data_IF_456460311403
#
_entry.id   IF_456460311403
#
_cell.length_a   1.000
_cell.length_b   1.000
_cell.length_c   1.000
_cell.angle_alpha   90.00
_cell.angle_beta   90.00
_cell.angle_gamma   90.00
#
_symmetry.space_group_name_H-M   'P 1'
#
loop_
_entity.id
_entity.type
_entity.pdbx_description
1 polymer ?
#
# COMPACT_ATOMS: atom_id res chain seq x y z
N UNK A 1 -34.53 6.17 -11.97
CA UNK A 1 -34.33 6.41 -12.85
C UNK A 1 -32.70 7.13 -13.05
N UNK A 2 -31.46 6.21 -13.79
CA UNK A 2 -30.44 6.58 -13.93
C UNK A 2 -30.39 7.37 -14.77
N UNK A 3 -30.64 8.77 -15.04
CA UNK A 3 -30.08 9.68 -15.83
C UNK A 3 -29.18 9.74 -16.28
N UNK A 4 -29.05 9.08 -17.50
CA UNK A 4 -28.42 9.59 -18.60
C UNK A 4 -26.43 9.40 -18.27
N UNK A 5 -25.54 8.40 -18.57
CA UNK A 5 -24.51 7.93 -19.30
C UNK A 5 -24.23 7.40 -19.96
N UNK A 6 -23.79 7.75 -21.12
CA UNK A 6 -23.35 5.99 -22.16
C UNK A 6 -22.43 5.73 -21.56
N UNK A 7 -22.51 5.18 -20.56
CA UNK A 7 -21.35 4.05 -19.94
C UNK A 7 -20.96 3.01 -21.03
N UNK A 8 -19.38 3.32 -21.17
CA UNK A 8 -18.49 2.16 -21.84
C UNK A 8 -19.63 0.82 -21.94
N UNK A 9 -19.41 -0.11 -23.17
CA UNK A 9 -20.00 -1.00 -23.40
C UNK A 9 -19.28 -2.05 -22.03
N UNK A 10 -18.22 -2.57 -21.46
CA UNK A 10 -17.13 -2.73 -20.98
C UNK A 10 -17.67 -2.90 -19.33
N UNK A 11 -18.05 -1.23 -18.66
CA UNK A 11 -18.35 -1.26 -17.65
C UNK A 11 -19.79 -1.32 -17.77
N UNK A 12 -20.70 -1.64 -18.77
CA UNK A 12 -22.40 -2.06 -18.08
C UNK A 12 -22.31 -3.38 -17.66
N UNK A 13 -21.78 -3.95 -18.54
CA UNK A 13 -21.66 -5.82 -18.30
C UNK A 13 -21.29 -5.88 -16.31
N UNK A 14 -20.21 -4.83 -16.22
CA UNK A 14 -19.70 -5.18 -14.82
C UNK A 14 -21.16 -4.60 -13.91
N UNK A 15 -21.46 -3.10 -14.69
CA UNK A 15 -22.63 -2.62 -13.37
C UNK A 15 -23.84 -3.47 -13.39
N UNK A 16 -23.86 -4.21 -14.82
CA UNK A 16 -25.16 -5.12 -14.29
C UNK A 16 -25.29 -6.65 -13.91
N UNK A 17 -24.31 -7.10 -13.69
CA UNK A 17 -23.27 -8.03 -12.83
C UNK A 17 -23.42 -7.62 -11.59
N UNK A 18 -22.86 -6.50 -11.29
CA UNK A 18 -23.17 -6.49 -9.64
C UNK A 18 -24.39 -5.96 -9.53
N UNK A 19 -24.98 -5.45 -10.05
CA UNK A 19 -26.87 -4.75 -9.82
C UNK A 19 -27.26 -6.48 -9.65
N UNK A 20 -27.00 -7.28 -10.31
CA UNK A 20 -27.91 -9.06 -9.91
C UNK A 20 -27.23 -9.38 -8.95
N UNK A 21 -26.01 -9.29 -8.08
CA UNK A 21 -25.41 -9.83 -7.17
C UNK A 21 -26.07 -9.26 -5.86
N UNK A 22 -26.02 -7.92 -5.75
CA UNK A 22 -27.22 -6.80 -4.79
C UNK A 22 -28.13 -7.46 -4.87
N UNK A 23 -29.28 -7.86 -5.93
CA UNK A 23 -30.27 -8.22 -6.17
C UNK A 23 -30.75 -9.55 -5.94
N UNK A 24 -29.73 -10.37 -5.85
CA UNK A 24 -29.57 -12.12 -5.31
C UNK A 24 -29.11 -12.01 -3.92
N UNK A 25 -27.94 -11.09 -3.55
CA UNK A 25 -27.52 -11.57 -1.97
C UNK A 25 -28.18 -10.52 -1.18
N UNK A 26 -28.22 -9.00 -1.49
CA UNK A 26 -29.05 -8.40 -0.59
C UNK A 26 -27.99 -7.57 0.13
N UNK A 27 -26.55 -8.28 -0.05
CA UNK A 27 -25.43 -7.66 0.35
C UNK A 27 -25.27 -6.48 -0.25
N UNK A 28 -24.33 -5.48 0.00
CA UNK A 28 -23.40 -4.09 -0.61
C UNK A 28 -22.37 -5.27 -1.37
N UNK A 29 -22.14 -4.24 -2.85
CA UNK A 29 -21.14 -4.91 -3.83
C UNK A 29 -19.97 -3.76 -4.10
N UNK A 30 -18.89 -4.11 -3.97
CA UNK A 30 -17.65 -3.12 -4.61
C UNK A 30 -17.62 -3.00 -5.44
N UNK A 31 -17.34 -1.74 -5.90
CA UNK A 31 -16.77 -1.27 -8.15
C UNK A 31 -15.48 -2.35 -7.83
N UNK A 32 -14.97 -3.26 -8.72
CA UNK A 32 -13.75 -3.81 -8.82
C UNK A 32 -12.79 -3.20 -8.85
N UNK A 33 -11.27 -3.31 -8.66
CA UNK A 33 -10.11 -2.71 -8.85
C UNK A 33 -9.91 -2.35 -10.90
N UNK A 34 -9.43 -1.31 -11.52
CA UNK A 34 -9.43 -1.08 -12.65
C UNK A 34 -10.82 -0.73 -12.96
N UNK A 35 -11.80 -0.48 -12.55
CA UNK A 35 -13.02 0.55 -13.15
C UNK A 35 -13.20 1.73 -13.63
N UNK A 36 -13.05 2.04 -15.34
CA UNK A 36 -13.50 3.27 -15.37
C UNK A 36 -15.07 3.59 -15.88
N UNK A 37 -15.09 5.12 -15.07
CA UNK A 37 -16.30 5.33 -15.55
C UNK A 37 -16.20 6.77 -16.01
N UNK A 38 -17.18 7.10 -18.11
CA UNK A 38 -16.55 8.06 -18.97
C UNK A 38 -17.34 9.24 -18.23
N UNK A 39 -16.46 10.60 -18.69
CA UNK A 39 -17.31 11.86 -18.18
C UNK A 39 -18.53 12.05 -19.25
N UNK A 40 -19.39 12.84 -18.35
CA UNK A 40 -20.29 13.26 -19.72
C UNK A 40 -19.99 14.62 -20.22
N UNK A 41 -20.56 13.96 -21.29
CA UNK A 41 -20.07 15.48 -22.77
C UNK A 41 -18.68 14.91 -23.06
N UNK A 42 -18.03 13.85 -22.64
CA UNK A 42 -16.09 14.05 -23.25
C UNK A 42 -16.48 12.35 -23.28
N UNK A 43 -15.08 12.52 -24.38
CA UNK A 43 -14.32 10.77 -24.66
C UNK A 43 -12.94 10.78 -24.01
N UNK A 44 -13.13 11.43 -22.19
CA UNK A 44 -12.23 10.98 -21.18
C UNK A 44 -12.69 10.06 -20.27
N UNK A 45 -12.15 8.90 -19.88
CA UNK A 45 -12.21 8.04 -18.77
C UNK A 45 -11.63 8.31 -17.41
N UNK A 46 -12.11 8.15 -16.25
CA UNK A 46 -11.51 8.26 -15.33
C UNK A 46 -12.05 6.97 -14.41
N UNK A 47 -10.67 6.42 -13.27
CA UNK A 47 -10.59 5.50 -12.77
C UNK A 47 -11.54 6.05 -11.29
N UNK A 48 -12.40 4.80 -10.80
CA UNK A 48 -13.75 4.93 -9.89
C UNK A 48 -13.89 4.01 -8.99
N UNK A 49 -13.71 4.13 -7.65
CA UNK A 49 -14.30 3.27 -6.46
C UNK A 49 -15.28 3.76 -5.52
N UNK A 50 -15.98 2.73 -5.81
CA UNK A 50 -17.32 2.71 -4.94
C UNK A 50 -17.90 1.58 -4.57
N UNK A 51 -19.26 1.10 -4.43
CA UNK A 51 -19.58 0.24 -4.30
C UNK A 51 -21.22 0.85 -4.63
N UNK A 52 -22.07 -0.73 -4.81
CA UNK A 52 -23.29 -0.10 -5.10
C UNK A 52 -24.39 -1.32 -3.89
N UNK A 53 -25.16 0.00 -2.85
CA UNK A 53 -25.93 -0.82 -1.63
C UNK A 53 -27.54 -0.97 -2.08
N UNK A 54 -28.22 -2.26 -1.37
CA UNK A 54 -29.55 -2.23 -1.08
C UNK A 54 -30.18 -0.98 -0.44
N UNK A 55 -31.11 -0.64 -1.64
CA UNK A 55 -32.37 0.15 -0.81
C UNK A 55 -33.13 -0.66 0.02
N UNK A 56 -33.44 -0.70 1.69
CA UNK A 56 -34.46 -1.38 1.70
C UNK A 56 -35.56 -0.70 2.37
N UNK A 57 -37.01 -1.43 2.37
CA UNK A 57 -37.91 -0.92 3.24
C UNK A 57 -38.63 -2.53 3.73
N UNK A 58 -38.57 -2.47 5.72
CA UNK A 58 -38.81 -3.59 5.99
C UNK A 58 -37.86 -4.32 5.58
N UNK A 59 -38.32 -6.13 4.89
CA UNK A 59 -37.29 -6.64 4.38
C UNK A 59 -37.33 -6.83 3.12
N UNK A 60 -37.92 -5.79 2.27
CA UNK A 60 -37.90 -6.64 1.12
C UNK A 60 -37.18 -4.76 0.21
N UNK A 61 -36.19 -5.09 -0.64
CA UNK A 61 -35.23 -4.62 -1.84
C UNK A 61 -36.09 -3.82 -2.25
N UNK A 62 -36.16 -1.91 -2.02
CA UNK A 62 -36.98 -1.56 -2.98
C UNK A 62 -36.37 -0.61 -3.86
N UNK A 63 -34.96 -0.52 -3.68
CA UNK A 63 -34.48 -0.24 -5.22
C UNK A 63 -32.28 -0.31 -4.43
N UNK A 64 -31.41 0.64 -5.45
CA UNK A 64 -30.36 0.15 -5.09
C UNK A 64 -29.59 1.98 -4.96
N UNK A 65 -28.40 1.97 -4.88
CA UNK A 65 -27.85 2.78 -4.39
C UNK A 65 -26.34 2.89 -5.13
N UNK A 66 -25.96 3.68 -6.04
CA UNK A 66 -24.19 3.44 -6.48
C UNK A 66 -23.84 4.64 -5.94
N UNK A 67 -22.93 4.26 -5.10
CA UNK A 67 -21.65 5.48 -4.90
C UNK A 67 -20.57 5.61 -5.50
N UNK A 68 -20.10 6.07 -5.60
CA UNK A 68 -18.73 6.35 -6.83
C UNK A 68 -18.04 7.93 -6.84
N UNK A 69 -16.72 7.52 -6.59
CA UNK A 69 -15.33 8.41 -6.40
C UNK A 69 -15.04 8.51 -7.57
N UNK A 70 -14.45 9.56 -8.06
CA UNK A 70 -13.26 9.47 -8.95
C UNK A 70 -11.76 9.23 -8.06
N UNK A 71 -10.98 8.73 -8.80
CA UNK A 71 -9.91 7.96 -7.65
C UNK A 71 -8.48 8.53 -8.62
N UNK A 72 -8.52 9.16 -9.55
CA UNK A 72 -7.69 10.23 -10.62
C UNK A 72 -6.26 10.46 -9.59
N UNK A 73 -6.61 11.24 -8.83
CA UNK A 73 -5.33 12.24 -8.19
C UNK A 73 -4.69 10.92 -7.29
N UNK A 74 -5.53 9.93 -6.95
CA UNK A 74 -4.84 8.92 -6.04
C UNK A 74 -4.18 8.08 -6.64
N UNK A 75 -4.52 7.42 -7.72
CA UNK A 75 -4.22 6.39 -8.67
C UNK A 75 -2.74 7.10 -9.39
N UNK A 76 -2.57 8.38 -10.13
CA UNK A 76 -1.69 9.28 -10.02
C UNK A 76 -0.54 9.71 -8.96
N UNK A 77 -1.08 9.80 -7.94
CA UNK A 77 0.20 9.70 -6.85
C UNK A 77 1.16 8.86 -6.59
N UNK A 78 0.05 7.70 -6.87
CA UNK A 78 0.64 6.05 -6.67
C UNK A 78 1.31 5.59 -7.49
N UNK A 79 1.14 5.83 -8.91
CA UNK A 79 2.44 5.92 -9.80
C UNK A 79 3.63 6.35 -10.04
N UNK A 80 3.24 7.90 -9.58
CA UNK A 80 4.36 8.50 -9.41
C UNK A 80 5.42 8.58 -8.12
N UNK A 81 4.81 7.67 -7.30
CA UNK A 81 5.16 7.11 -5.94
C UNK A 81 6.27 6.02 -6.56
N UNK A 82 5.57 5.08 -7.09
CA UNK A 82 6.69 3.85 -7.41
C UNK A 82 7.28 4.26 -8.70
N UNK A 83 6.96 5.04 -9.52
CA UNK A 83 7.80 5.50 -10.32
C UNK A 83 9.88 6.02 -9.87
N UNK A 84 9.06 6.97 -8.52
CA UNK A 84 10.15 7.44 -7.91
C UNK A 84 11.00 6.72 -6.98
N UNK A 85 9.75 5.38 -6.26
CA UNK A 85 10.37 4.28 -6.01
C UNK A 85 11.64 3.39 -6.79
N UNK A 86 10.95 3.26 -8.22
CA UNK A 86 11.79 2.21 -9.04
C UNK A 86 13.18 3.06 -9.04
N UNK A 87 13.36 4.36 -9.64
CA UNK A 87 14.45 5.06 -9.98
C UNK A 87 15.32 5.60 -9.19
N UNK A 88 15.14 5.85 -7.96
CA UNK A 88 15.62 6.25 -6.68
C UNK A 88 16.73 5.68 -5.82
N UNK A 89 16.31 4.25 -5.93
CA UNK A 89 17.15 3.23 -5.26
C UNK A 89 16.81 3.29 -3.59
N UNK A 90 15.23 3.94 -3.37
CA UNK A 90 14.72 4.02 -1.91
C UNK A 90 13.75 3.42 -2.13
N UNK A 91 13.54 2.58 -0.72
CA UNK A 91 12.73 1.52 -0.39
C UNK A 91 11.49 2.03 0.43
N UNK A 92 10.48 2.58 0.48
CA UNK A 92 9.62 2.59 1.78
C UNK A 92 9.07 1.25 2.29
N UNK A 93 8.89 1.40 3.38
CA UNK A 93 8.61 0.02 4.00
C UNK A 93 7.50 0.99 5.27
N UNK A 94 6.56 -0.21 5.86
CA UNK A 94 6.07 0.07 6.87
C UNK A 94 6.15 -1.27 7.58
N UNK A 95 5.96 -0.72 9.59
CA UNK A 95 5.45 -1.61 10.01
C UNK A 95 4.36 -1.87 10.56
N UNK A 96 3.82 -2.96 10.86
CA UNK A 96 2.52 -3.76 11.26
C UNK A 96 2.91 -3.75 12.89
N UNK A 97 2.94 -2.69 13.94
CA UNK A 97 2.74 -3.15 15.16
C UNK A 97 1.70 -4.37 15.53
N UNK A 98 0.87 -4.98 14.91
CA UNK A 98 -0.66 -5.66 15.60
C UNK A 98 0.41 -6.97 15.39
N UNK A 99 1.20 -7.05 13.95
CA UNK A 99 1.37 -8.55 13.50
C UNK A 99 3.13 -9.07 13.68
N UNK A 100 3.56 -8.00 14.00
CA UNK A 100 5.15 -7.76 14.52
C UNK A 100 5.94 -7.89 12.73
N UNK A 101 5.17 -7.11 12.26
CA UNK A 101 6.09 -7.22 10.73
C UNK A 101 6.31 -6.45 9.98
N UNK A 102 7.43 -6.00 8.67
CA UNK A 102 7.60 -5.33 8.20
C UNK A 102 6.50 -5.42 6.77
N UNK A 103 6.50 -4.81 6.17
CA UNK A 103 5.69 -4.62 4.69
C UNK A 103 6.54 -4.01 3.70
N UNK A 104 7.22 -4.50 2.84
CA UNK A 104 7.91 -3.45 1.96
C UNK A 104 7.26 -3.66 0.17
N UNK A 105 6.85 -2.69 -0.79
CA UNK A 105 7.24 -2.78 -1.97
C UNK A 105 7.30 -3.94 -2.75
N UNK A 106 6.60 -4.80 -3.63
CA UNK A 106 6.75 -5.75 -4.28
C UNK A 106 8.17 -5.48 -4.89
N UNK A 107 8.88 -6.59 -4.54
CA UNK A 107 10.14 -6.92 -5.47
C UNK A 107 11.47 -6.44 -4.69
N UNK A 108 11.36 -5.61 -3.15
CA UNK A 108 12.45 -5.53 -2.93
C UNK A 108 13.20 -6.40 -1.94
N UNK A 109 12.24 -7.49 -1.79
CA UNK A 109 12.68 -8.39 -0.96
C UNK A 109 13.59 -10.12 -1.58
N UNK A 110 13.13 -9.80 -3.03
CA UNK A 110 14.22 -10.12 -4.11
C UNK A 110 15.53 -10.07 -3.72
N UNK A 111 15.83 -9.03 -3.16
CA UNK A 111 17.19 -8.54 -2.76
C UNK A 111 17.72 -9.22 -1.87
N UNK A 112 16.81 -9.67 -1.34
CA UNK A 112 17.29 -10.45 0.18
C UNK A 112 17.24 -11.72 -0.25
N UNK A 113 16.53 -12.59 -1.00
CA UNK A 113 16.64 -13.58 -1.72
C UNK A 113 15.29 -14.57 -1.37
N UNK A 114 14.38 -13.81 -1.27
CA UNK A 114 12.65 -13.98 -1.21
C UNK A 114 12.18 -13.87 -2.36
N UNK A 115 11.00 -14.68 -2.20
CA UNK A 115 10.07 -15.19 -4.10
C UNK A 115 9.59 -14.00 -3.91
N UNK A 116 9.44 -12.83 -5.73
CA UNK A 116 8.91 -11.96 -5.80
C UNK A 116 7.48 -11.73 -5.06
N UNK A 117 6.64 -12.73 -5.27
CA UNK A 117 5.60 -12.51 -4.28
C UNK A 117 5.45 -12.19 -3.30
N UNK A 118 6.47 -12.12 -2.16
CA UNK A 118 6.25 -12.20 -0.72
C UNK A 118 6.63 -10.56 -1.10
N UNK A 119 6.16 -10.03 0.14
CA UNK A 119 6.11 -8.39 0.61
C UNK A 119 6.38 -8.05 2.07
N UNK A 120 6.04 -8.85 2.67
CA UNK A 120 5.74 -9.10 4.38
C UNK A 120 6.67 -10.25 4.80
N UNK A 121 7.16 -9.57 5.93
CA UNK A 121 8.78 -10.74 6.55
C UNK A 121 8.58 -10.17 8.10
N UNK A 122 8.91 -10.97 8.89
CA UNK A 122 8.55 -11.03 10.81
C UNK A 122 9.84 -10.22 11.03
N UNK A 123 9.66 -9.28 11.76
CA UNK A 123 10.95 -8.66 12.81
C UNK A 123 12.39 -9.63 12.85
N UNK A 124 12.05 -10.96 13.09
CA UNK A 124 13.07 -11.83 13.55
C UNK A 124 13.49 -12.19 12.08
N UNK A 125 13.03 -12.54 10.86
CA UNK A 125 13.61 -12.67 9.87
C UNK A 125 14.47 -11.59 9.24
N UNK A 126 13.65 -10.27 9.55
CA UNK A 126 14.74 -8.86 9.00
C UNK A 126 15.82 -8.44 9.40
N UNK A 127 16.15 -9.36 11.05
CA UNK A 127 17.05 -9.29 11.78
C UNK A 127 18.19 -10.33 11.38
N UNK A 128 17.78 -11.43 10.68
CA UNK A 128 19.04 -12.24 10.52
C UNK A 128 19.90 -11.81 9.06
N UNK A 129 18.59 -10.79 8.54
CA UNK A 129 19.62 -10.12 7.24
C UNK A 129 20.70 -9.11 7.67
N UNK A 130 20.29 -8.82 8.87
CA UNK A 130 21.44 -7.39 8.91
C UNK A 130 22.86 -7.93 9.31
N UNK A 131 23.62 -6.87 9.43
CA UNK A 131 24.91 -7.72 10.57
C UNK A 131 24.89 -7.99 11.67
N UNK A 132 25.64 -8.61 12.13
CA UNK A 132 25.43 -9.14 13.73
C UNK A 132 26.04 -8.04 14.77
N UNK A 133 26.91 -7.31 14.31
CA UNK A 133 27.27 -5.81 14.73
C UNK A 133 26.74 -4.99 14.63
N UNK A 134 25.42 -4.63 13.86
CA UNK A 134 24.94 -3.80 13.54
C UNK A 134 23.57 -4.22 14.19
N UNK A 135 22.79 -5.42 14.74
CA UNK A 135 21.38 -5.50 15.00
C UNK A 135 21.38 -5.08 15.99
N UNK A 136 22.01 -4.44 17.45
CA UNK A 136 21.79 -4.01 18.59
C UNK A 136 21.81 -2.75 18.42
N UNK A 137 22.19 -1.70 17.61
CA UNK A 137 21.71 -0.79 17.82
C UNK A 137 20.82 -0.40 16.76
N UNK A 138 20.84 -1.23 15.88
CA UNK A 138 19.27 -1.50 14.79
C UNK A 138 18.37 -1.15 15.77
N UNK A 139 18.29 -2.74 17.06
CA UNK A 139 16.71 -3.17 17.48
C UNK A 139 16.48 -1.53 18.62
N UNK A 140 17.31 -0.89 19.64
CA UNK A 140 17.79 0.19 20.35
C UNK A 140 16.98 1.30 19.93
N UNK A 141 17.51 1.64 18.42
CA UNK A 141 16.86 2.80 17.68
C UNK A 141 15.47 2.32 17.25
N UNK A 142 15.10 1.42 16.89
CA UNK A 142 13.98 1.00 16.37
C UNK A 142 12.63 0.49 17.23
N UNK A 143 12.84 -0.03 18.57
CA UNK A 143 12.36 0.21 19.29
C UNK A 143 11.95 1.80 20.42
N UNK A 144 13.05 2.72 20.27
CA UNK A 144 12.97 3.87 20.42
C UNK A 144 12.12 4.70 19.49
N UNK A 145 11.77 4.19 18.27
CA UNK A 145 10.99 4.78 17.18
C UNK A 145 9.86 4.47 17.70
N UNK A 146 9.05 2.80 17.90
CA UNK A 146 8.02 2.05 18.30
C UNK A 146 7.57 2.97 19.41
N UNK A 147 7.94 3.38 20.67
CA UNK A 147 7.48 3.97 22.05
C UNK A 147 7.29 5.46 21.69
N UNK A 148 8.16 6.06 20.68
CA UNK A 148 7.32 7.61 20.63
C UNK A 148 8.17 8.38 20.62
N UNK A 149 10.29 7.61 21.54
CA UNK A 149 11.12 8.52 22.23
C UNK A 149 11.99 9.49 21.05
N UNK A 150 11.26 8.98 20.06
CA UNK A 150 12.35 9.45 18.69
C UNK A 150 11.30 9.75 17.57
N UNK A 151 10.87 10.73 17.14
CA UNK A 151 9.82 11.21 16.26
C UNK A 151 10.78 11.05 14.75
N UNK A 152 12.42 10.81 14.88
CA UNK A 152 12.61 10.61 13.69
C UNK A 152 13.99 9.80 13.59
N UNK A 153 14.77 8.87 12.97
CA UNK A 153 15.91 8.47 13.72
C UNK A 153 16.38 8.18 11.96
N UNK A 154 17.85 8.33 12.08
CA UNK A 154 18.60 7.83 10.56
C UNK A 154 20.27 7.24 11.67
N UNK A 155 19.88 5.62 10.50
CA UNK A 155 21.28 5.14 11.33
C UNK A 155 21.58 4.36 9.36
N UNK A 156 23.10 4.12 9.61
CA UNK A 156 23.57 3.24 8.77
C UNK A 156 23.84 2.23 9.10
N UNK A 157 23.92 1.06 8.53
CA UNK A 157 23.70 -0.33 8.74
C UNK A 157 24.18 -1.56 7.67
N UNK A 158 24.89 -2.52 7.88
CA UNK A 158 25.01 -3.79 6.93
C UNK A 158 23.98 -4.59 6.79
N UNK A 159 23.52 -4.78 5.52
CA UNK A 159 22.57 -5.73 5.11
C UNK A 159 22.88 -6.76 3.97
N UNK A 160 22.82 -7.97 4.34
CA UNK A 160 23.15 -9.37 3.44
C UNK A 160 22.24 -9.20 2.39
N UNK A 161 22.58 -9.23 0.86
CA UNK A 161 22.48 -9.47 0.13
C UNK A 161 21.39 -10.90 -0.39
N UNK A 162 21.13 -11.44 -1.57
CA UNK A 162 20.97 -12.43 -2.22
C UNK A 162 22.00 -13.69 -2.43
N UNK A 163 23.66 -13.02 -2.37
CA UNK A 163 24.65 -13.37 -3.27
C UNK A 163 25.38 -13.91 -1.42
N UNK A 164 24.96 -13.33 -0.44
CA UNK A 164 25.25 -13.44 1.02
C UNK A 164 26.64 -12.41 1.02
N UNK A 165 26.54 -10.93 0.38
CA UNK A 165 27.17 -9.83 0.48
C UNK A 165 26.84 -9.19 1.36
N UNK A 166 27.55 -8.13 2.69
CA UNK A 166 27.02 -7.31 2.99
C UNK A 166 27.11 -5.81 2.42
N UNK A 167 25.79 -5.02 1.65
CA UNK A 167 25.90 -3.52 1.56
C UNK A 167 25.47 -2.74 2.59
N UNK A 168 25.81 -1.24 2.58
CA UNK A 168 25.79 -0.49 3.07
C UNK A 168 24.05 -0.39 2.78
N UNK A 169 23.47 0.34 3.99
CA UNK A 169 22.20 1.04 3.47
C UNK A 169 21.56 2.19 4.94
N UNK A 170 21.61 2.86 4.01
CA UNK A 170 20.77 3.78 5.38
C UNK A 170 19.31 3.83 6.09
N UNK A 171 19.12 3.45 6.94
CA UNK A 171 17.73 3.80 7.40
C UNK A 171 17.60 5.03 7.83
N UNK A 172 15.87 5.56 7.57
CA UNK A 172 15.33 6.69 8.28
C UNK A 172 13.99 6.37 8.22
N UNK A 173 13.30 6.15 9.71
CA UNK A 173 12.03 6.28 10.37
C UNK A 173 11.44 7.76 10.33
N UNK A 174 10.37 8.16 10.33
CA UNK A 174 9.54 8.51 10.64
C UNK A 174 8.10 8.39 11.10
N UNK A 175 7.47 8.17 12.26
CA UNK A 175 6.23 8.25 12.63
C UNK A 175 5.25 9.17 12.14
N UNK A 176 4.13 8.57 11.68
CA UNK A 176 3.32 9.08 11.00
C UNK A 176 1.70 8.09 11.71
N UNK A 177 1.37 8.99 12.56
CA UNK A 177 0.18 8.77 13.63
C UNK A 177 -1.16 9.72 12.33
N UNK A 178 -2.08 9.05 12.75
CA UNK A 178 -3.55 9.46 12.20
C UNK A 178 -4.18 9.06 11.30
N UNK A 179 -3.63 8.12 10.06
CA UNK A 179 -3.85 7.70 9.19
C UNK A 179 -5.20 6.34 9.39
N UNK A 180 -5.12 5.99 10.81
CA UNK A 180 -6.67 5.20 11.16
C UNK A 180 -6.37 4.95 12.86
N UNK A 181 -7.67 5.30 13.63
CA UNK A 181 -7.89 5.34 15.35
C UNK A 181 -6.52 4.47 15.50
N UNK A 182 -6.47 3.23 14.73
CA UNK A 182 -6.18 2.15 15.62
C UNK A 182 -4.66 1.74 14.94
N UNK A 183 -4.17 2.61 14.09
CA UNK A 183 -2.82 1.66 13.47
C UNK A 183 -1.59 2.75 13.56
N UNK A 184 -0.85 2.60 14.35
CA UNK A 184 0.94 3.36 14.08
C UNK A 184 1.44 2.95 12.70
N UNK A 185 1.44 3.49 11.82
CA UNK A 185 2.55 3.54 10.57
C UNK A 185 3.60 4.05 10.60
N UNK A 186 4.67 3.27 10.68
CA UNK A 186 6.30 3.80 10.60
C UNK A 186 6.16 4.05 8.97
N UNK A 187 6.40 4.99 8.44
CA UNK A 187 6.69 4.93 7.39
C UNK A 187 8.40 5.39 6.93
N UNK A 188 9.03 4.89 6.82
CA UNK A 188 10.55 4.94 6.91
C UNK A 188 11.02 4.70 5.67
N UNK A 189 12.03 4.62 4.99
CA UNK A 189 13.15 4.79 3.64
C UNK A 189 14.56 3.91 3.95
N UNK A 190 14.75 3.48 3.38
CA UNK A 190 15.85 2.46 2.82
C UNK A 190 16.81 3.18 1.87
N UNK A 191 17.48 3.61 2.14
CA UNK A 191 18.64 3.90 0.79
C UNK A 191 19.82 2.65 1.08
N UNK A 192 20.22 2.99 -0.14
CA UNK A 192 21.61 2.00 -1.03
C UNK A 192 22.75 3.31 -0.26
N UNK A 193 23.31 2.95 0.49
CA UNK A 193 24.30 4.24 0.77
C UNK A 193 25.59 3.68 0.26
N UNK A 194 26.51 4.17 -0.12
CA UNK A 194 27.89 4.47 -0.46
C UNK A 194 28.40 4.29 0.45
N UNK A 195 29.57 3.27 1.12
CA UNK A 195 30.29 2.97 2.68
C UNK A 195 30.86 4.19 2.93
N UNK A 196 30.42 4.20 4.70
CA UNK A 196 30.77 5.06 5.34
C UNK A 196 32.52 5.95 5.34
N UNK A 197 33.19 5.06 4.17
CA UNK A 197 34.61 5.00 4.35
C UNK A 197 34.74 6.17 2.51
N UNK A 198 33.95 6.11 1.87
CA UNK A 198 34.04 6.81 0.46
C UNK A 198 33.69 8.16 0.63
N UNK A 199 32.69 8.84 1.84
CA UNK A 199 32.15 10.46 2.07
C UNK A 199 33.13 11.38 3.00
#
# INVERSE_FOLDING_TARGET
RLVGSEMCIRDRDILHSMLKQVAAKGESVKIPQGAFMKEVHSDKYFPVSGEIVPIRSKDTITGMALSARNISNEEMQKRFFDMAVDESSIYPWQFDMETNCFIFPQGFLVRLGYDEAVTTISREEMDRTIHPDDIKEIRVLFDKALSGEEESTRLNFRQRNVKGEYEWWEYRSSIVTGLTQDSLYNICLLYTSPSPRDA
#
